data_IF_940079861337
#
_entry.id   IF_940079861337
#
_cell.length_a   1.000
_cell.length_b   1.000
_cell.length_c   1.000
_cell.angle_alpha   90.00
_cell.angle_beta   90.00
_cell.angle_gamma   90.00
#
_symmetry.space_group_name_H-M   'P 1'
#
loop_
_entity.id
_entity.type
_entity.pdbx_description
1 polymer ?
#
# COMPACT_ATOMS: atom_id res chain seq x y z
N UNK A 1 2.86 21.98 2.18
CA UNK A 1 3.33 22.71 2.46
C UNK A 1 5.16 22.69 3.10
N UNK A 2 5.35 23.48 2.91
CA UNK A 2 6.87 23.47 2.86
C UNK A 2 7.28 25.10 3.49
N UNK A 3 8.49 24.81 4.79
CA UNK A 3 9.01 26.00 5.12
C UNK A 3 10.87 25.21 4.83
N UNK A 4 11.26 26.47 4.37
CA UNK A 4 12.62 26.49 4.40
C UNK A 4 12.94 27.65 4.98
N UNK A 5 14.56 27.28 5.63
CA UNK A 5 15.56 28.51 5.83
C UNK A 5 16.83 28.24 5.58
N UNK A 6 17.26 29.25 5.40
CA UNK A 6 18.82 30.02 4.57
C UNK A 6 19.55 30.56 5.66
N UNK A 7 20.72 29.67 6.29
CA UNK A 7 21.66 30.56 6.92
C UNK A 7 22.76 31.21 5.95
N UNK A 8 23.55 32.36 5.75
CA UNK A 8 25.16 32.05 5.17
C UNK A 8 26.05 32.93 5.95
N UNK A 9 27.05 32.47 6.48
CA UNK A 9 27.71 32.85 7.45
C UNK A 9 29.58 32.12 6.95
N UNK A 10 30.23 33.41 6.66
CA UNK A 10 31.50 33.45 6.48
C UNK A 10 32.48 32.76 5.00
N UNK A 11 31.63 32.68 4.23
CA UNK A 11 31.41 32.11 3.00
C UNK A 11 30.82 30.70 2.99
N UNK A 12 30.05 30.48 4.01
CA UNK A 12 29.55 29.05 4.28
C UNK A 12 27.99 28.97 3.97
N UNK A 13 27.04 27.84 3.56
CA UNK A 13 25.89 28.20 3.42
C UNK A 13 25.18 26.74 3.91
N UNK A 14 24.31 27.03 4.25
CA UNK A 14 23.50 26.24 5.50
C UNK A 14 21.64 26.04 5.12
N UNK A 15 21.14 25.43 4.07
CA UNK A 15 19.84 25.69 3.95
C UNK A 15 19.28 24.14 4.84
N UNK A 16 18.18 24.89 5.26
CA UNK A 16 17.40 23.35 5.89
C UNK A 16 15.53 23.65 5.23
N UNK A 17 15.09 22.68 5.29
CA UNK A 17 13.77 22.35 4.74
C UNK A 17 12.91 21.52 5.29
N UNK A 18 12.12 21.91 5.84
CA UNK A 18 10.62 20.94 6.67
C UNK A 18 9.43 20.96 5.46
N UNK A 19 9.15 19.76 5.35
CA UNK A 19 7.70 19.88 4.37
C UNK A 19 6.76 18.94 5.05
N UNK A 20 5.79 19.00 4.85
CA UNK A 20 4.33 18.10 4.95
C UNK A 20 3.38 18.44 3.79
N UNK A 21 3.00 17.13 3.17
CA UNK A 21 2.20 16.41 2.21
C UNK A 21 1.09 16.10 2.80
N UNK A 22 -0.03 16.37 2.45
CA UNK A 22 -1.00 15.08 2.48
C UNK A 22 -1.66 15.14 1.53
N UNK A 23 -2.33 14.01 0.99
CA UNK A 23 -3.47 13.23 -0.24
C UNK A 23 -3.93 12.75 0.30
N UNK A 24 -5.83 12.82 0.29
CA UNK A 24 -6.40 11.93 1.05
C UNK A 24 -7.11 11.33 -0.28
N UNK A 25 -7.24 11.86 -1.85
CA UNK A 25 -7.98 11.46 -2.62
C UNK A 25 -7.13 10.38 -3.81
N UNK A 26 -5.87 10.10 -3.61
CA UNK A 26 -5.16 9.04 -4.65
C UNK A 26 -5.65 7.97 -4.69
N UNK A 27 -5.35 8.03 -6.25
CA UNK A 27 -5.76 6.32 -6.79
C UNK A 27 -6.06 5.18 -6.08
N UNK A 28 -6.57 4.37 -6.12
CA UNK A 28 -6.43 3.23 -5.45
C UNK A 28 -7.13 2.39 -6.23
N UNK A 29 -6.56 0.96 -6.33
CA UNK A 29 -7.55 -0.18 -7.27
C UNK A 29 -7.78 -1.12 -6.05
N UNK A 30 -9.50 -0.88 -5.83
CA UNK A 30 -10.16 -1.73 -4.56
C UNK A 30 -10.95 -3.05 -5.40
N UNK A 31 -11.10 -4.03 -4.51
CA UNK A 31 -12.18 -5.36 -4.69
C UNK A 31 -13.69 -4.72 -4.32
N UNK A 32 -14.28 -5.38 -5.11
CA UNK A 32 -15.86 -4.80 -4.79
C UNK A 32 -16.28 -5.89 -5.33
N UNK A 33 -17.72 -6.53 -4.58
CA UNK A 33 -18.77 -7.61 -4.99
C UNK A 33 -19.83 -7.52 -5.03
N UNK A 34 -20.22 -8.45 -6.22
CA UNK A 34 -21.78 -8.38 -6.29
C UNK A 34 -22.27 -9.64 -6.43
N UNK A 35 -23.28 -9.93 -5.48
CA UNK A 35 -24.40 -11.29 -5.98
C UNK A 35 -24.28 -11.64 -7.41
N UNK A 36 -23.94 -13.05 -7.70
CA UNK A 36 -24.65 -13.84 -9.31
C UNK A 36 -25.31 -15.35 -8.42
N UNK A 37 -26.06 -15.46 -9.41
CA UNK A 37 -26.83 -16.92 -9.23
C UNK A 37 -26.81 -17.60 -10.39
N UNK A 38 -26.45 -19.22 -9.68
CA UNK A 38 -26.17 -20.18 -11.02
C UNK A 38 -26.78 -21.34 -10.35
N UNK A 39 -26.95 -22.39 -11.14
CA UNK A 39 -27.32 -23.87 -11.20
C UNK A 39 -26.15 -24.40 -10.75
N UNK A 40 -25.88 -25.27 -9.60
CA UNK A 40 -24.79 -26.39 -9.29
C UNK A 40 -25.96 -27.69 -9.15
N UNK A 41 -25.24 -28.22 -10.63
CA UNK A 41 -25.99 -29.52 -10.75
C UNK A 41 -25.30 -30.48 -9.96
N UNK A 42 -25.80 -31.64 -9.85
CA UNK A 42 -25.32 -32.59 -8.96
C UNK A 42 -25.25 -33.50 -9.65
N UNK A 43 -24.04 -34.05 -10.10
CA UNK A 43 -23.06 -35.01 -10.96
C UNK A 43 -23.48 -36.32 -10.40
N UNK A 44 -23.54 -36.46 -8.85
CA UNK A 44 -23.33 -37.60 -8.65
C UNK A 44 -24.59 -38.68 -8.64
N UNK A 45 -26.15 -37.84 -9.03
CA UNK A 45 -26.99 -38.12 -9.61
C UNK A 45 -27.22 -38.83 -11.26
N UNK A 46 -26.28 -38.72 -11.74
CA UNK A 46 -26.36 -39.45 -13.12
C UNK A 46 -25.35 -40.57 -13.23
N UNK A 47 -26.93 -41.25 -13.76
CA UNK A 47 -26.29 -43.05 -14.36
C UNK A 47 -25.35 -42.98 -15.13
N UNK A 48 -24.12 -43.06 -14.74
CA UNK A 48 -23.15 -43.52 -16.23
C UNK A 48 -22.93 -44.17 -16.91
N UNK A 49 -23.87 -45.26 -16.54
CA UNK A 49 -23.51 -46.70 -16.97
C UNK A 49 -23.99 -47.01 -18.59
N UNK A 50 -25.11 -46.20 -18.83
CA UNK A 50 -25.93 -46.21 -20.27
C UNK A 50 -25.53 -45.31 -21.25
N UNK A 51 -24.33 -44.26 -20.64
CA UNK A 51 -24.09 -43.17 -21.72
C UNK A 51 -23.73 -43.23 -22.51
N UNK A 52 -24.47 -42.66 -23.90
CA UNK A 52 -23.61 -43.09 -25.13
C UNK A 52 -22.66 -41.28 -25.41
N UNK A 53 -22.96 -40.69 -24.67
CA UNK A 53 -22.16 -38.94 -24.82
C UNK A 53 -22.30 -38.29 -23.46
N UNK A 54 -22.58 -36.77 -23.51
CA UNK A 54 -22.86 -36.07 -22.20
C UNK A 54 -24.69 -35.89 -22.02
N UNK A 55 -24.88 -36.44 -20.83
CA UNK A 55 -26.18 -35.98 -20.82
C UNK A 55 -26.52 -34.53 -21.03
N UNK A 56 -27.71 -34.29 -21.25
CA UNK A 56 -28.66 -32.79 -21.34
C UNK A 56 -28.87 -32.29 -20.09
N UNK A 57 -28.29 -31.28 -20.07
CA UNK A 57 -28.47 -30.78 -18.77
C UNK A 57 -29.92 -30.23 -18.04
N UNK A 58 -30.90 -30.50 -18.63
CA UNK A 58 -31.76 -30.59 -18.23
C UNK A 58 -32.49 -32.16 -17.93
N UNK A 59 -31.67 -33.04 -17.97
CA UNK A 59 -31.47 -34.38 -17.21
C UNK A 59 -31.02 -34.64 -15.98
N UNK A 60 -29.89 -33.02 -15.28
CA UNK A 60 -29.32 -33.44 -14.80
C UNK A 60 -30.21 -32.75 -13.03
N UNK A 61 -30.18 -33.16 -12.34
CA UNK A 61 -30.73 -32.17 -11.18
C UNK A 61 -29.73 -31.05 -10.59
N UNK A 62 -30.40 -30.12 -10.17
CA UNK A 62 -29.96 -29.05 -10.12
C UNK A 62 -29.94 -28.21 -8.70
N UNK A 63 -29.57 -27.18 -8.14
CA UNK A 63 -29.74 -26.44 -6.83
C UNK A 63 -29.41 -24.82 -7.51
N UNK A 64 -30.73 -24.17 -7.12
CA UNK A 64 -30.08 -22.44 -7.73
C UNK A 64 -29.34 -22.50 -6.45
N UNK A 65 -28.27 -21.44 -6.78
CA UNK A 65 -27.32 -20.94 -5.44
C UNK A 65 -26.71 -19.76 -5.86
N UNK A 66 -26.48 -19.26 -5.05
CA UNK A 66 -25.75 -17.74 -5.03
C UNK A 66 -24.32 -17.50 -4.89
N UNK A 67 -23.83 -16.59 -5.26
CA UNK A 67 -22.45 -16.65 -4.34
C UNK A 67 -22.01 -14.86 -5.04
N UNK A 68 -20.82 -14.53 -4.32
CA UNK A 68 -20.39 -13.68 -4.44
C UNK A 68 -19.48 -13.40 -5.62
N UNK A 69 -19.39 -12.51 -6.50
CA UNK A 69 -18.80 -12.57 -7.75
C UNK A 69 -17.50 -11.06 -7.32
N UNK A 70 -16.46 -11.25 -6.89
CA UNK A 70 -15.51 -10.08 -6.93
C UNK A 70 -15.25 -9.73 -8.49
N UNK A 71 -15.00 -8.05 -8.26
CA UNK A 71 -14.23 -7.46 -9.32
C UNK A 71 -13.59 -6.14 -8.76
N UNK A 72 -12.71 -5.79 -9.41
CA UNK A 72 -11.72 -4.35 -9.24
C UNK A 72 -11.92 -3.27 -9.67
N UNK A 73 -12.15 -2.27 -9.17
CA UNK A 73 -12.42 -1.19 -9.58
C UNK A 73 -10.93 -0.10 -9.32
N UNK A 74 -10.34 0.90 -9.83
CA UNK A 74 -10.10 1.77 -9.54
C UNK A 74 -10.80 3.50 -8.95
N UNK A 75 -10.65 3.55 -7.52
CA UNK A 75 -11.30 4.76 -7.21
C UNK A 75 -10.49 5.95 -6.14
N UNK A 76 -10.54 6.86 -5.53
CA UNK A 76 -10.08 7.67 -4.86
C UNK A 76 -9.89 7.37 -3.79
N UNK A 77 -9.60 6.13 -3.26
CA UNK A 77 -9.31 5.62 -2.11
C UNK A 77 -7.44 5.50 -1.50
N UNK A 78 -6.79 6.09 -1.74
CA UNK A 78 -5.62 6.48 -1.33
C UNK A 78 -5.24 7.42 -0.15
N UNK A 79 -4.46 6.98 0.94
CA UNK A 79 -4.28 8.15 1.68
C UNK A 79 -2.72 8.09 1.88
N UNK A 80 -2.33 9.33 1.71
CA UNK A 80 -1.00 9.36 1.49
C UNK A 80 -0.43 10.80 2.89
N UNK A 81 0.51 10.02 4.39
CA UNK A 81 0.74 11.80 4.82
C UNK A 81 2.04 11.75 4.69
N UNK A 82 3.15 12.02 4.13
CA UNK A 82 4.35 12.40 4.37
C UNK A 82 5.29 13.70 4.36
N UNK A 83 6.18 13.43 5.67
CA UNK A 83 6.95 14.50 5.92
C UNK A 83 8.50 14.52 6.24
N UNK A 84 9.15 15.62 5.97
CA UNK A 84 10.32 15.29 5.81
C UNK A 84 11.54 16.55 5.88
N UNK A 85 12.47 16.58 6.49
CA UNK A 85 13.22 17.24 6.71
C UNK A 85 14.85 16.97 5.41
N UNK A 86 15.08 18.31 5.01
CA UNK A 86 16.21 17.98 3.57
C UNK A 86 17.45 19.19 4.18
N UNK A 87 18.44 18.94 4.05
CA UNK A 87 19.49 19.98 4.40
C UNK A 87 20.66 19.83 3.06
N UNK A 88 20.82 21.28 3.21
CA UNK A 88 22.05 21.27 2.24
C UNK A 88 23.02 22.44 3.15
N UNK A 89 24.58 21.58 3.47
CA UNK A 89 25.44 22.50 3.74
C UNK A 89 26.24 22.72 2.50
N UNK A 90 27.16 23.71 2.22
CA UNK A 90 27.90 24.09 1.20
C UNK A 90 29.14 25.03 1.76
N UNK A 91 30.26 24.75 2.15
CA UNK A 91 31.57 24.89 2.66
C UNK A 91 31.95 26.33 1.98
N UNK A 92 32.32 27.14 2.49
CA UNK A 92 33.69 28.00 1.54
C UNK A 92 34.67 26.88 1.05
N UNK A 93 35.83 27.31 0.61
CA UNK A 93 36.54 26.49 0.35
C UNK A 93 37.93 26.24 1.14
N UNK A 94 38.01 25.65 2.37
CA UNK A 94 38.93 25.37 2.57
C UNK A 94 40.76 25.55 2.29
N UNK A 95 41.13 26.71 2.70
CA UNK A 95 42.46 27.19 2.02
C UNK A 95 43.69 26.33 2.05
N UNK A 96 43.41 25.30 3.32
CA UNK A 96 44.90 24.55 3.89
C UNK A 96 44.70 23.70 3.16
N UNK A 97 43.19 23.06 2.69
CA UNK A 97 42.91 21.58 2.12
C UNK A 97 43.05 21.50 0.94
N UNK A 98 42.95 23.18 0.38
CA UNK A 98 41.79 23.41 -0.99
C UNK A 98 40.54 22.78 -1.77
N UNK A 99 40.06 22.37 -0.23
CA UNK A 99 39.18 21.90 -0.76
C UNK A 99 37.66 22.63 -0.32
N UNK A 100 36.78 22.26 -0.94
CA UNK A 100 35.26 22.72 -0.73
C UNK A 100 34.38 21.55 -0.41
N UNK A 101 33.59 21.64 0.79
CA UNK A 101 32.56 20.45 0.70
C UNK A 101 31.11 20.71 0.79
N UNK A 102 30.38 19.71 0.62
CA UNK A 102 29.12 20.05 0.19
C UNK A 102 28.76 18.51 0.86
N UNK A 103 27.79 19.08 1.95
CA UNK A 103 27.00 17.92 2.68
C UNK A 103 25.51 18.10 2.11
N UNK A 104 24.80 17.24 1.78
CA UNK A 104 22.64 17.10 1.47
C UNK A 104 23.04 15.25 2.32
N UNK A 105 21.45 16.00 2.64
CA UNK A 105 20.49 14.74 3.30
C UNK A 105 19.39 14.89 3.50
N UNK A 106 18.43 13.86 3.38
CA UNK A 106 16.93 13.89 3.87
C UNK A 106 16.52 12.57 4.88
N UNK A 107 16.11 13.00 5.53
CA UNK A 107 14.92 12.62 6.32
C UNK A 107 13.45 12.37 5.87
N UNK A 108 12.88 11.85 6.05
CA UNK A 108 11.59 11.54 5.45
C UNK A 108 10.38 10.33 6.20
N UNK A 109 9.29 10.20 6.19
CA UNK A 109 8.60 9.03 6.60
C UNK A 109 7.08 9.63 6.02
N UNK A 110 7.09 8.46 5.50
CA UNK A 110 5.90 8.42 4.56
C UNK A 110 4.95 7.18 4.83
N UNK A 111 3.73 7.87 5.36
CA UNK A 111 2.26 6.77 5.77
C UNK A 111 1.49 6.63 4.69
N UNK A 112 1.15 5.36 4.57
CA UNK A 112 0.97 5.18 3.07
C UNK A 112 -0.73 4.15 3.81
N UNK A 113 -1.80 5.18 3.36
CA UNK A 113 -3.31 4.07 4.04
C UNK A 113 -4.26 4.29 3.10
N UNK A 114 -5.79 3.70 3.47
CA UNK A 114 -6.84 3.60 2.85
C UNK A 114 -7.53 5.32 3.28
N UNK A 115 -8.35 5.51 2.51
CA UNK A 115 -8.85 6.47 2.92
C UNK A 115 -11.16 6.00 2.88
N UNK A 116 -11.18 5.19 2.84
CA UNK A 116 -12.33 4.59 2.48
C UNK A 116 -11.95 2.83 2.79
N UNK A 117 -13.30 2.49 3.88
CA UNK A 117 -13.46 1.39 3.81
C UNK A 117 -13.27 -0.07 2.59
N UNK A 118 -12.47 -1.14 2.13
CA UNK A 118 -12.34 -1.96 1.71
C UNK A 118 -12.60 -3.39 2.39
N UNK A 119 -13.46 -4.13 1.03
CA UNK A 119 -13.79 -5.17 0.94
C UNK A 119 -12.46 -6.38 0.75
N UNK A 120 -12.64 -7.31 2.23
CA UNK A 120 -11.46 -8.37 1.83
C UNK A 120 -12.14 -9.28 2.20
N UNK A 121 -11.58 -10.51 1.33
CA UNK A 121 -12.57 -12.41 1.51
C UNK A 121 -11.79 -12.86 3.04
N UNK A 122 -12.57 -13.42 3.65
CA UNK A 122 -11.98 -14.60 4.60
C UNK A 122 -11.47 -15.68 3.88
N UNK A 123 -10.46 -16.61 3.96
CA UNK A 123 -9.77 -17.59 3.34
C UNK A 123 -10.41 -19.35 4.38
N UNK A 124 -10.99 -18.70 4.66
CA UNK A 124 -11.90 -19.84 5.64
C UNK A 124 -12.76 -20.86 4.53
N UNK A 125 -13.10 -22.29 4.95
CA UNK A 125 -13.63 -23.45 4.13
C UNK A 125 -15.20 -23.85 5.96
N UNK A 126 -15.86 -23.55 5.48
CA UNK A 126 -16.82 -24.11 6.26
C UNK A 126 -18.19 -25.10 5.62
N UNK A 127 -18.51 -26.20 5.95
CA UNK A 127 -19.39 -27.39 5.15
C UNK A 127 -18.59 -27.38 3.92
N UNK A 128 -17.33 -27.46 3.48
CA UNK A 128 -16.95 -27.82 2.12
C UNK A 128 -16.79 -26.61 1.33
N UNK A 129 -17.49 -25.85 1.68
CA UNK A 129 -17.29 -24.33 0.64
C UNK A 129 -16.81 -23.31 1.30
N UNK A 130 -15.92 -22.58 0.87
CA UNK A 130 -15.34 -21.17 0.94
C UNK A 130 -16.66 -20.35 1.44
N UNK A 131 -16.30 -19.89 2.09
CA UNK A 131 -17.02 -18.56 3.32
C UNK A 131 -17.08 -17.33 2.61
N UNK A 132 -16.00 -16.81 1.43
CA UNK A 132 -15.74 -15.55 0.59
C UNK A 132 -16.89 -15.99 -0.33
N UNK A 133 -17.24 -17.28 -0.98
CA UNK A 133 -18.92 -17.34 -1.72
C UNK A 133 -20.12 -16.56 -1.21
N UNK A 134 -20.41 -17.05 -0.12
CA UNK A 134 -21.35 -16.00 0.78
C UNK A 134 -21.29 -15.21 1.44
N UNK A 135 -20.06 -14.60 1.86
CA UNK A 135 -19.67 -13.38 2.64
C UNK A 135 -18.69 -12.96 2.20
N UNK A 136 -18.24 -12.00 2.54
CA UNK A 136 -17.50 -10.91 2.23
C UNK A 136 -17.28 -9.51 3.27
N UNK A 137 -16.39 -9.59 3.99
CA UNK A 137 -16.08 -8.95 4.93
C UNK A 137 -15.71 -7.33 4.19
N UNK A 138 -16.16 -6.00 4.88
CA UNK A 138 -15.96 -4.74 4.56
C UNK A 138 -15.46 -3.98 5.88
N UNK A 139 -13.64 -3.71 5.86
CA UNK A 139 -13.63 -3.10 6.78
C UNK A 139 -12.44 -1.91 6.85
N UNK A 140 -12.88 -0.87 7.69
CA UNK A 140 -12.71 0.11 7.96
C UNK A 140 -11.20 0.31 8.42
N UNK A 141 -9.76 -0.18 7.65
CA UNK A 141 -8.52 -0.57 8.63
C UNK A 141 -7.48 0.15 7.83
N UNK A 142 -6.40 0.72 8.02
CA UNK A 142 -5.49 0.56 7.31
C UNK A 142 -4.81 -0.40 7.35
N UNK A 143 -4.94 -0.74 5.95
CA UNK A 143 -3.95 -2.21 5.45
C UNK A 143 -2.37 -1.27 4.73
N UNK A 144 -2.10 -0.61 5.07
CA UNK A 144 -0.96 0.38 4.66
C UNK A 144 0.50 -0.11 5.08
N UNK A 145 1.47 1.11 5.25
CA UNK A 145 2.84 0.81 5.47
C UNK A 145 3.28 2.25 5.73
N UNK A 146 4.07 2.35 6.33
CA UNK A 146 5.18 3.48 6.98
C UNK A 146 6.52 3.01 6.43
N UNK A 147 6.87 3.48 5.62
CA UNK A 147 8.13 4.03 5.41
C UNK A 147 9.28 5.25 5.61
N UNK A 148 10.27 4.75 5.93
CA UNK A 148 11.13 5.48 6.94
C UNK A 148 12.52 5.72 6.62
N UNK A 149 12.72 6.70 5.77
CA UNK A 149 14.45 6.83 5.80
C UNK A 149 15.23 7.73 6.00
N UNK A 150 16.75 7.86 6.65
CA UNK A 150 17.46 8.98 6.65
C UNK A 150 18.99 8.65 5.54
N UNK A 151 19.26 9.38 4.84
CA UNK A 151 20.10 9.41 4.00
C UNK A 151 21.09 10.76 3.59
N UNK A 152 22.40 10.57 3.05
CA UNK A 152 23.49 11.56 3.27
C UNK A 152 24.10 11.48 1.91
N UNK A 153 24.88 12.42 1.56
CA UNK A 153 26.04 12.40 0.35
C UNK A 153 26.69 13.81 0.87
N UNK A 154 27.90 12.90 0.94
CA UNK A 154 28.96 14.05 1.25
C UNK A 154 30.25 14.14 -0.05
N UNK A 155 29.94 15.35 -0.65
CA UNK A 155 31.07 15.55 -1.84
C UNK A 155 31.83 16.37 -1.34
N UNK A 156 33.43 16.36 -1.85
CA UNK A 156 34.78 16.97 -1.48
C UNK A 156 35.04 17.27 -3.27
N UNK A 157 35.60 18.26 -3.35
CA UNK A 157 36.38 19.26 -4.35
C UNK A 157 37.71 20.17 -4.08
N UNK A 158 38.43 19.02 -4.37
CA UNK A 158 39.92 19.44 -3.70
C UNK A 158 40.18 20.05 -5.50
N UNK A 159 41.14 21.16 -5.29
CA UNK A 159 41.97 21.28 -5.78
C UNK A 159 43.02 21.49 -5.99
N UNK A 160 43.98 21.05 -7.34
CA UNK A 160 45.20 20.87 -7.39
C UNK A 160 45.70 21.90 -8.49
N UNK A 161 46.21 22.99 -7.75
CA UNK A 161 46.27 24.31 -8.89
C UNK A 161 47.80 23.98 -9.52
N UNK A 162 49.04 23.45 -9.13
CA UNK A 162 50.86 22.97 -9.50
C UNK A 162 50.21 21.94 -10.54
N UNK A 163 49.11 21.53 -11.09
CA UNK A 163 48.77 20.39 -11.62
C UNK A 163 47.17 20.53 -12.65
N UNK A 164 47.39 21.62 -12.59
CA UNK A 164 45.83 22.03 -13.00
C UNK A 164 44.55 20.82 -13.22
N UNK A 165 44.63 20.57 -11.72
CA UNK A 165 43.62 19.45 -11.44
C UNK A 165 42.65 19.22 -10.74
N UNK A 166 41.49 18.86 -10.82
CA UNK A 166 40.69 19.10 -9.67
C UNK A 166 39.87 17.12 -9.69
N UNK A 167 40.12 17.23 -8.01
CA UNK A 167 39.76 16.20 -7.89
C UNK A 167 38.50 16.10 -6.85
N UNK A 168 37.59 15.31 -7.11
CA UNK A 168 36.04 15.25 -6.87
C UNK A 168 35.98 13.76 -6.18
N UNK A 169 35.57 13.81 -5.32
CA UNK A 169 35.09 12.04 -4.07
C UNK A 169 33.91 12.53 -3.79
N UNK A 170 33.36 11.91 -3.74
CA UNK A 170 31.51 11.62 -3.20
C UNK A 170 31.50 10.44 -2.87
N UNK A 171 30.53 10.53 -1.13
CA UNK A 171 30.13 9.70 -0.63
C UNK A 171 29.12 9.55 -0.06
N UNK A 172 28.08 8.50 -0.93
CA UNK A 172 26.61 7.83 -0.25
C UNK A 172 26.84 7.31 0.91
N UNK A 173 25.60 7.93 1.96
CA UNK A 173 25.33 7.11 3.13
C UNK A 173 24.00 6.64 3.06
N UNK A 174 23.57 5.32 3.33
CA UNK A 174 22.19 5.30 3.51
C UNK A 174 22.27 4.87 5.49
N UNK A 175 21.93 5.88 6.47
CA UNK A 175 21.76 5.64 7.61
C UNK A 175 21.25 4.60 8.12
N UNK A 176 19.65 5.34 7.45
CA UNK A 176 18.89 3.91 7.97
C UNK A 176 17.67 3.44 6.98
N UNK A 177 16.95 2.46 6.48
CA UNK A 177 15.98 2.27 6.10
C UNK A 177 14.91 1.70 6.59
N UNK A 178 13.47 1.78 7.25
CA UNK A 178 12.20 1.04 8.07
C UNK A 178 10.86 1.22 7.17
N UNK A 179 10.64 -0.34 6.76
CA UNK A 179 9.65 0.04 6.21
C UNK A 179 8.70 -1.42 7.47
N UNK A 180 7.34 -0.81 8.02
CA UNK A 180 6.51 -1.66 8.69
C UNK A 180 5.06 -1.38 8.24
N UNK A 181 4.67 -2.82 7.90
CA UNK A 181 3.17 -2.99 7.53
C UNK A 181 2.35 -2.31 8.78
N UNK A 182 1.19 -1.75 8.65
CA UNK A 182 0.47 -1.30 10.06
C UNK A 182 -0.46 -2.89 10.01
N UNK A 183 -0.80 -2.60 11.28
CA UNK A 183 -1.13 -3.84 11.81
C UNK A 183 -2.82 -4.01 11.67
N UNK A 184 -3.56 -5.22 11.47
CA UNK A 184 -4.97 -5.21 10.90
C UNK A 184 -5.25 -5.93 12.35
N UNK A 185 -6.34 -5.33 12.79
CA UNK A 185 -7.18 -5.45 13.72
C UNK A 185 -8.06 -7.40 13.32
N UNK A 186 -7.89 -7.69 11.60
CA UNK A 186 -8.97 -8.51 11.68
C UNK A 186 -10.78 -8.81 11.83
N UNK A 187 -11.15 -6.93 11.61
CA UNK A 187 -12.73 -7.30 12.23
C UNK A 187 -13.70 -6.61 11.52
N UNK A 188 -14.39 -7.05 10.72
CA UNK A 188 -14.97 -5.95 9.74
C UNK A 188 -15.66 -4.98 10.40
N UNK A 189 -16.28 -4.32 10.22
CA UNK A 189 -17.44 -2.95 10.38
C UNK A 189 -18.82 -3.45 9.80
N UNK A 190 -18.41 -4.48 8.74
CA UNK A 190 -20.00 -4.78 8.30
C UNK A 190 -19.51 -6.20 7.10
N UNK A 191 -20.22 -6.80 6.63
CA UNK A 191 -20.13 -7.84 6.09
C UNK A 191 -20.85 -7.83 4.39
N UNK A 192 -21.18 -8.18 3.26
CA UNK A 192 -22.11 -8.43 2.60
C UNK A 192 -22.42 -9.84 2.30
N UNK A 193 -23.65 -10.60 2.17
CA UNK A 193 -24.19 -11.55 1.87
C UNK A 193 -24.61 -11.38 0.61
N UNK A 194 -23.74 -12.95 -0.03
CA UNK A 194 -25.03 -13.17 -1.35
C UNK A 194 -25.73 -13.78 -1.62
N UNK A 195 -26.78 -13.70 -0.74
CA UNK A 195 -28.23 -14.42 -0.73
C UNK A 195 -28.94 -12.85 -1.31
N UNK A 196 -28.45 -11.74 -0.79
CA UNK A 196 -29.32 -10.40 -1.24
C UNK A 196 -28.56 -9.39 -1.64
N UNK A 197 -26.73 -9.28 -1.37
CA UNK A 197 -26.26 -8.13 -2.21
C UNK A 197 -26.11 -7.17 -0.96
N UNK A 198 -26.65 -7.36 -0.06
CA UNK A 198 -27.22 -6.23 1.11
C UNK A 198 -25.55 -6.26 2.13
N UNK A 199 -24.96 -5.07 2.98
CA UNK A 199 -24.57 -4.95 3.86
C UNK A 199 -25.09 -4.91 5.27
N UNK A 200 -24.46 -5.68 5.97
CA UNK A 200 -25.01 -6.19 7.50
C UNK A 200 -23.87 -5.46 8.67
N UNK A 201 -24.16 -4.62 9.24
CA UNK A 201 -23.44 -4.50 10.58
C UNK A 201 -22.55 -5.36 11.09
N UNK A 202 -21.18 -5.45 11.43
CA UNK A 202 -20.87 -6.86 12.04
C UNK A 202 -20.82 -6.68 13.54
N UNK A 203 -21.41 -7.30 14.41
CA UNK A 203 -21.59 -6.99 15.66
C UNK A 203 -21.64 -8.49 16.75
N UNK A 204 -21.23 -8.48 17.54
CA UNK A 204 -20.69 -9.80 18.81
C UNK A 204 -21.85 -10.89 18.61
N UNK A 205 -22.87 -11.03 18.16
CA UNK A 205 -23.91 -11.30 17.75
C UNK A 205 -23.89 -12.11 16.32
N UNK A 206 -23.06 -11.47 15.42
CA UNK A 206 -22.92 -12.05 13.99
C UNK A 206 -20.90 -12.46 13.90
N UNK A 207 -20.54 -12.42 15.24
CA UNK A 207 -19.48 -13.66 15.17
C UNK A 207 -19.45 -14.68 16.04
N UNK A 208 -20.75 -14.87 16.41
CA UNK A 208 -21.21 -16.12 16.79
C UNK A 208 -22.20 -17.06 16.14
N UNK A 209 -22.06 -16.40 15.03
CA UNK A 209 -23.22 -17.44 14.24
C UNK A 209 -21.96 -17.81 12.90
#
# INVERSE_FOLDING_TARGET
WEVRGDISFEGNRLSVTYFHENLTSGFRTSSFYAPFSYRKYDHSAVDASGLQGPPALEDIPYTDMKALNGYRQSANGSRIDKQGIEFQFTSQRISALRTAVVINGAWFRSVYTNSRPMFETVADVVDNRPVSEEYVGLYDWNDGRVNEQFNTNFQLDTQIPEWGLIFSTSVQCMWFVSTRVMWKNGVPVSYMAASDGKLYPYTEVSAAD
#
